data_IF_860096930852
#
_entry.id   IF_860096930852
#
_cell.length_a   1.000
_cell.length_b   1.000
_cell.length_c   1.000
_cell.angle_alpha   90.00
_cell.angle_beta   90.00
_cell.angle_gamma   90.00
#
_symmetry.space_group_name_H-M   'P 1'
#
loop_
_entity.id
_entity.type
_entity.pdbx_description
1 polymer ?
#
# COMPACT_ATOMS: atom_id res chain seq x y z
N UNK A 1 6.39 5.22 16.47
CA UNK A 1 7.74 5.17 15.83
C UNK A 1 7.86 3.87 15.97
N UNK A 2 9.08 3.51 15.11
CA UNK A 2 9.64 2.01 15.38
C UNK A 2 8.97 0.83 14.86
N UNK A 3 8.39 0.18 13.94
CA UNK A 3 8.57 -0.94 13.24
C UNK A 3 8.90 -0.65 11.90
N UNK A 4 9.09 0.63 11.55
CA UNK A 4 9.48 0.37 10.00
C UNK A 4 11.05 0.01 9.61
N UNK A 5 11.99 0.26 10.35
CA UNK A 5 13.70 -0.14 9.78
C UNK A 5 13.84 -1.52 10.59
N UNK A 6 12.92 -2.69 10.74
CA UNK A 6 13.61 -3.88 10.84
C UNK A 6 13.18 -5.03 10.10
N UNK A 7 12.48 -4.55 9.11
CA UNK A 7 11.27 -5.49 8.52
C UNK A 7 12.23 -5.56 6.63
N UNK A 8 12.87 -4.54 6.22
CA UNK A 8 13.09 -4.22 5.09
C UNK A 8 14.37 -5.32 4.39
N UNK A 9 14.78 -6.18 5.71
CA UNK A 9 15.84 -7.28 5.37
C UNK A 9 15.40 -8.87 5.55
N UNK A 10 14.50 -8.87 5.65
CA UNK A 10 13.79 -10.64 6.07
C UNK A 10 13.54 -10.93 4.68
N UNK A 11 12.71 -10.04 3.74
CA UNK A 11 11.76 -10.92 1.87
C UNK A 11 12.92 -10.77 1.32
N UNK A 12 14.42 -10.11 1.43
CA UNK A 12 15.42 -11.05 0.51
C UNK A 12 16.49 -12.01 0.97
N UNK A 13 16.08 -12.39 2.71
CA UNK A 13 16.66 -13.70 3.01
C UNK A 13 16.02 -14.78 2.00
N UNK A 14 14.47 -14.89 2.37
CA UNK A 14 13.54 -15.53 1.26
C UNK A 14 13.82 -15.58 0.01
N UNK A 15 14.33 -14.57 -0.68
CA UNK A 15 14.84 -14.32 -1.84
C UNK A 15 15.75 -15.43 -2.50
N UNK A 16 16.47 -15.55 -1.30
CA UNK A 16 17.93 -16.40 -1.50
C UNK A 16 17.92 -17.70 -1.18
N UNK A 17 16.91 -18.46 -0.44
CA UNK A 17 17.31 -19.68 0.24
C UNK A 17 16.07 -20.57 0.06
N UNK A 18 14.90 -20.69 -0.90
CA UNK A 18 14.53 -21.43 -1.04
C UNK A 18 13.42 -21.45 -2.43
N UNK A 19 13.67 -21.64 -3.40
CA UNK A 19 12.47 -21.45 -4.75
C UNK A 19 12.53 -20.41 -5.84
N UNK A 20 13.02 -19.87 -5.82
CA UNK A 20 12.96 -18.47 -6.62
C UNK A 20 14.20 -18.51 -7.94
N UNK A 21 14.39 -19.55 -8.43
CA UNK A 21 14.87 -19.11 -10.17
C UNK A 21 13.79 -18.65 -10.97
N UNK A 22 12.50 -19.13 -10.58
CA UNK A 22 11.62 -18.79 -11.79
C UNK A 22 10.27 -17.82 -11.57
N UNK A 23 10.53 -16.71 -11.24
CA UNK A 23 9.69 -15.58 -10.88
C UNK A 23 10.05 -15.19 -12.36
N UNK A 24 8.77 -15.19 -13.40
CA UNK A 24 9.09 -14.03 -14.63
C UNK A 24 9.29 -12.52 -14.38
N UNK A 25 10.63 -11.88 -14.89
CA UNK A 25 11.08 -10.86 -14.78
C UNK A 25 10.10 -9.72 -14.62
N UNK A 26 8.73 -10.17 -15.98
CA UNK A 26 7.28 -8.86 -15.27
C UNK A 26 6.84 -9.29 -14.33
N UNK A 27 6.92 -10.11 -13.42
CA UNK A 27 6.19 -10.37 -12.06
C UNK A 27 7.06 -9.51 -10.99
N UNK A 28 8.55 -9.62 -11.07
CA UNK A 28 9.47 -9.07 -10.30
C UNK A 28 9.18 -7.36 -10.15
N UNK A 29 9.25 -6.92 -11.35
CA UNK A 29 8.74 -5.21 -11.98
C UNK A 29 7.24 -5.17 -11.59
N UNK A 30 6.64 -6.07 -11.57
CA UNK A 30 4.98 -5.83 -10.73
C UNK A 30 5.26 -5.47 -9.01
N UNK A 31 5.60 -6.36 -8.68
CA UNK A 31 5.70 -6.17 -7.44
C UNK A 31 6.38 -5.33 -6.78
N UNK A 32 7.70 -4.61 -7.58
CA UNK A 32 9.06 -3.49 -6.82
C UNK A 32 7.73 -2.31 -7.23
N UNK A 33 7.12 -2.47 -8.37
CA UNK A 33 6.08 -1.32 -8.49
C UNK A 33 5.43 -1.34 -7.25
N UNK A 34 4.11 -2.22 -7.28
CA UNK A 34 3.19 -2.62 -6.11
C UNK A 34 4.07 -1.36 -4.76
N UNK A 35 5.34 -2.68 -4.44
CA UNK A 35 5.99 -2.00 -3.18
C UNK A 35 6.24 -0.58 -2.93
N UNK A 36 6.76 -0.07 -4.05
CA UNK A 36 7.06 1.53 -3.79
C UNK A 36 5.88 2.56 -3.87
N UNK A 37 4.50 1.83 -4.19
CA UNK A 37 3.10 2.16 -3.91
C UNK A 37 2.69 2.03 -2.75
N UNK A 38 3.00 0.76 -2.23
CA UNK A 38 2.53 0.92 -0.86
C UNK A 38 3.20 1.54 0.65
N UNK A 39 4.50 1.52 -0.09
CA UNK A 39 5.53 2.88 0.80
C UNK A 39 5.03 3.99 0.71
N UNK A 40 4.57 4.84 -0.48
CA UNK A 40 4.04 5.90 -0.97
C UNK A 40 2.75 6.18 -0.03
N UNK A 41 1.54 5.02 0.07
CA UNK A 41 0.51 5.08 0.88
C UNK A 41 0.49 5.10 2.25
N UNK A 42 1.45 4.71 2.37
CA UNK A 42 2.26 4.59 3.95
C UNK A 42 2.45 6.03 4.60
N UNK A 43 3.52 6.66 3.60
CA UNK A 43 3.77 8.08 3.66
C UNK A 43 2.43 8.69 3.52
N UNK A 44 1.57 8.88 2.88
CA UNK A 44 0.20 9.73 2.80
C UNK A 44 -0.20 9.10 4.89
N UNK A 45 -0.50 8.02 4.94
CA UNK A 45 -1.27 7.79 6.18
C UNK A 45 -0.45 8.44 7.13
N UNK A 46 0.61 8.88 7.33
CA UNK A 46 1.63 9.22 8.70
C UNK A 46 1.79 10.80 8.26
N UNK A 47 1.31 11.31 7.34
CA UNK A 47 1.40 12.53 6.84
C UNK A 47 -0.08 13.05 7.77
N UNK A 48 -1.41 11.96 6.94
CA UNK A 48 -2.86 12.83 7.52
C UNK A 48 -2.43 12.22 8.95
N UNK A 49 -1.77 11.32 9.60
CA UNK A 49 -1.69 11.72 11.62
C UNK A 49 -0.44 12.48 12.13
N UNK A 50 0.29 13.22 11.32
CA UNK A 50 1.05 14.24 11.55
C UNK A 50 0.24 15.72 11.46
N UNK A 51 -0.45 15.41 10.70
CA UNK A 51 -1.65 17.09 10.44
C UNK A 51 -2.85 16.91 11.68
N UNK A 52 -3.39 15.38 11.96
CA UNK A 52 -4.43 15.27 12.77
C UNK A 52 -3.80 15.55 14.44
N UNK A 53 -2.27 15.59 14.60
CA UNK A 53 -1.50 15.68 15.19
C UNK A 53 -1.27 17.17 15.88
N UNK A 54 -1.57 18.08 14.38
CA UNK A 54 -0.48 19.50 14.39
C UNK A 54 0.36 19.56 14.63
N UNK A 55 1.54 18.51 14.30
CA UNK A 55 2.43 18.38 13.88
C UNK A 55 2.93 19.05 12.67
N UNK A 56 2.52 19.34 11.79
CA UNK A 56 2.97 19.98 10.52
C UNK A 56 1.83 21.32 10.17
N UNK A 57 2.46 22.19 9.63
CA UNK A 57 1.77 23.16 9.14
C UNK A 57 1.08 23.03 8.20
N UNK A 58 -0.17 23.51 7.94
CA UNK A 58 -1.00 23.71 6.64
C UNK A 58 -0.26 23.40 5.16
N UNK A 59 0.87 24.53 5.01
CA UNK A 59 1.31 24.50 3.71
C UNK A 59 2.30 23.69 3.81
N UNK A 60 2.96 23.34 4.79
CA UNK A 60 4.07 21.51 4.90
C UNK A 60 3.00 20.78 4.64
N UNK A 61 2.02 20.32 4.62
CA UNK A 61 1.08 19.58 5.02
C UNK A 61 0.47 19.60 3.34
N UNK A 62 -0.14 20.60 2.61
CA UNK A 62 -0.62 20.32 1.48
C UNK A 62 0.39 20.35 0.08
N UNK A 63 1.75 20.93 0.55
CA UNK A 63 2.84 20.35 -0.30
C UNK A 63 2.87 18.85 -0.52
N UNK A 64 2.76 18.60 1.09
CA UNK A 64 3.84 16.78 0.78
C UNK A 64 2.44 15.69 0.09
N UNK A 65 1.41 16.63 0.87
CA UNK A 65 0.10 15.65 -0.03
C UNK A 65 0.06 15.31 -1.16
N UNK A 66 0.22 16.74 -2.08
CA UNK A 66 0.04 16.74 -3.16
C UNK A 66 1.52 15.95 -4.20
N UNK A 67 2.51 15.60 -3.58
CA UNK A 67 3.71 15.21 -3.89
C UNK A 67 3.49 13.41 -3.65
N UNK A 68 2.84 13.35 -2.70
CA UNK A 68 2.58 11.97 -2.98
C UNK A 68 1.37 11.18 -3.17
N UNK A 69 0.29 12.25 -3.35
CA UNK A 69 -0.60 11.80 -4.53
C UNK A 69 0.10 12.28 -6.04
N UNK A 70 0.75 12.89 -6.43
CA UNK A 70 1.09 12.46 -7.68
C UNK A 70 1.87 11.53 -8.14
N UNK A 71 2.93 10.62 -6.84
CA UNK A 71 3.32 9.35 -6.85
C UNK A 71 2.60 8.01 -6.91
N UNK A 72 2.03 8.16 -5.97
CA UNK A 72 0.74 7.26 -6.20
C UNK A 72 -0.07 6.99 -7.47
N UNK A 73 -0.30 8.14 -8.10
CA UNK A 73 -1.01 8.02 -9.43
C UNK A 73 0.01 7.68 -10.40
N UNK A 74 1.36 8.14 -10.48
CA UNK A 74 2.10 7.52 -11.70
C UNK A 74 2.07 5.81 -11.05
N UNK A 75 2.47 5.39 -9.99
CA UNK A 75 2.90 4.23 -9.58
C UNK A 75 1.28 3.01 -10.02
N UNK A 76 0.17 3.72 -9.63
CA UNK A 76 -0.82 2.92 -9.91
C UNK A 76 -0.97 2.58 -11.57
N UNK A 77 -0.75 4.05 -12.07
CA UNK A 77 -0.85 3.91 -13.67
C UNK A 77 0.45 3.04 -13.99
N UNK A 78 1.41 3.11 -14.04
CA UNK A 78 2.76 1.83 -13.92
C UNK A 78 2.11 -0.09 -13.46
N UNK A 79 1.23 0.17 -12.48
CA UNK A 79 0.96 -1.10 -12.00
C UNK A 79 -0.46 -1.83 -13.35
N UNK A 80 -1.61 -0.96 -13.65
CA UNK A 80 -2.15 -0.96 -14.39
C UNK A 80 -1.64 -1.39 -15.82
N UNK A 81 -0.68 -1.08 -16.29
CA UNK A 81 0.01 -1.66 -17.54
C UNK A 81 0.37 -3.32 -17.41
N UNK A 82 0.77 -3.56 -16.05
CA UNK A 82 1.65 -4.91 -15.64
C UNK A 82 -0.21 -5.52 -15.51
N UNK A 83 -0.94 -5.20 -14.98
CA UNK A 83 -2.20 -5.95 -13.86
C UNK A 83 -2.55 -7.52 -14.90
N UNK A 84 -2.72 -7.30 -16.65
CA UNK A 84 -2.81 -8.51 -16.93
C UNK A 84 -1.85 -9.51 -17.50
N UNK A 85 -0.80 -9.01 -17.43
CA UNK A 85 0.58 -9.61 -17.08
C UNK A 85 0.34 -10.68 -16.08
N UNK A 86 -0.15 -10.04 -14.60
CA UNK A 86 0.20 -10.29 -13.58
C UNK A 86 -0.89 -11.21 -13.49
N UNK A 87 -2.63 -11.45 -13.88
CA UNK A 87 -3.20 -11.96 -13.76
C UNK A 87 -2.86 -13.23 -14.49
N UNK A 88 -2.32 -12.60 -15.81
CA UNK A 88 -1.99 -14.29 -16.66
C UNK A 88 -1.50 -15.27 -15.41
N UNK A 89 -0.22 -15.01 -15.21
CA UNK A 89 1.51 -15.40 -14.64
C UNK A 89 0.31 -16.32 -13.22
N UNK A 90 -0.58 -15.19 -12.21
CA UNK A 90 -1.19 -15.70 -11.24
C UNK A 90 -2.07 -16.92 -11.32
N UNK A 91 -2.59 -17.15 -12.72
CA UNK A 91 -3.23 -18.21 -12.93
C UNK A 91 -2.69 -19.87 -13.20
N UNK A 92 -1.27 -19.44 -13.83
CA UNK A 92 -0.37 -20.84 -13.98
C UNK A 92 0.42 -20.97 -12.81
N UNK A 93 0.45 -19.94 -11.76
CA UNK A 93 1.81 -20.34 -10.73
C UNK A 93 1.14 -20.09 -9.36
N UNK A 94 0.78 -20.18 -8.32
CA UNK A 94 -0.47 -20.35 -7.26
C UNK A 94 0.28 -19.35 -6.68
N UNK A 95 1.87 -19.85 -6.00
CA UNK A 95 2.17 -18.76 -5.24
C UNK A 95 2.46 -17.24 -5.66
N UNK A 96 2.06 -17.22 -6.87
CA UNK A 96 1.91 -15.37 -7.64
C UNK A 96 0.41 -15.39 -7.03
N UNK A 97 -0.70 -16.22 -7.72
CA UNK A 97 -2.09 -16.19 -6.61
C UNK A 97 -2.16 -15.47 -5.62
N UNK A 98 -1.55 -15.79 -4.75
CA UNK A 98 -1.54 -15.30 -3.29
C UNK A 98 -1.18 -14.20 -3.33
N UNK A 99 -0.03 -13.91 -3.58
CA UNK A 99 0.43 -12.26 -3.24
C UNK A 99 -0.47 -11.42 -4.77
N UNK A 100 -0.90 -11.89 -5.51
CA UNK A 100 -1.73 -11.19 -5.84
C UNK A 100 -3.23 -10.76 -5.76
N UNK A 101 -3.85 -11.71 -4.60
CA UNK A 101 -4.95 -11.32 -3.88
C UNK A 101 -4.76 -10.39 -2.57
N UNK A 102 -3.46 -10.42 -2.02
CA UNK A 102 -2.72 -9.48 -1.30
C UNK A 102 -2.55 -8.34 -1.63
N UNK A 103 -2.43 -8.18 -2.88
CA UNK A 103 -2.19 -7.06 -3.30
C UNK A 103 -3.63 -6.22 -3.95
N UNK A 104 -4.53 -7.13 -4.61
CA UNK A 104 -6.28 -6.80 -4.63
C UNK A 104 -6.55 -5.93 -3.33
N UNK A 105 -6.53 -6.59 -2.31
CA UNK A 105 -7.20 -6.67 -0.52
C UNK A 105 -6.57 -5.25 -0.17
N UNK A 106 -5.23 -4.93 -0.50
CA UNK A 106 -4.36 -3.58 -0.08
C UNK A 106 -5.08 -2.70 -0.63
N UNK A 107 -4.86 -2.70 -2.44
CA UNK A 107 -6.31 -1.98 -2.59
C UNK A 107 -7.47 -1.38 -2.57
N UNK A 108 -8.25 -2.29 -1.98
CA UNK A 108 -9.42 -2.59 -1.83
C UNK A 108 -9.30 -1.50 -0.36
N UNK A 109 -8.64 -2.01 0.35
CA UNK A 109 -8.59 -1.49 2.04
C UNK A 109 -8.01 -0.02 1.88
N UNK A 110 -7.37 0.62 0.50
CA UNK A 110 -7.13 1.80 -0.31
C UNK A 110 -8.25 2.72 -0.01
N UNK A 111 -8.75 2.45 -1.02
CA UNK A 111 -9.95 2.94 -1.63
C UNK A 111 -11.26 3.11 -0.85
N UNK A 112 -11.35 2.26 0.13
CA UNK A 112 -12.07 2.22 1.17
C UNK A 112 -11.71 3.60 1.97
N UNK A 113 -10.32 3.83 2.65
CA UNK A 113 -9.93 4.52 2.65
C UNK A 113 -10.32 5.83 2.40
N UNK A 114 -9.76 6.14 1.21
CA UNK A 114 -10.20 7.61 0.32
C UNK A 114 -11.98 7.45 0.16
N UNK A 115 -12.43 6.67 0.22
CA UNK A 115 -13.88 7.09 -0.15
C UNK A 115 -14.20 7.76 1.77
N UNK A 116 -13.78 7.06 2.81
CA UNK A 116 -14.06 7.36 4.18
C UNK A 116 -13.46 8.82 4.31
N UNK A 117 -12.47 9.05 4.07
CA UNK A 117 -11.83 10.76 4.08
C UNK A 117 -12.70 11.73 3.22
N UNK A 118 -13.54 11.15 1.98
CA UNK A 118 -14.17 11.81 1.27
C UNK A 118 -15.46 12.13 1.79
N UNK A 119 -15.84 11.32 2.39
CA UNK A 119 -17.26 11.76 3.13
C UNK A 119 -16.71 12.68 4.49
N UNK A 120 -15.68 12.58 5.20
CA UNK A 120 -15.43 13.22 6.08
C UNK A 120 -15.02 14.68 5.96
N UNK A 121 -14.39 15.03 4.98
CA UNK A 121 -14.24 16.33 3.95
C UNK A 121 -15.92 16.54 3.66
N UNK A 122 -16.89 15.83 3.36
CA UNK A 122 -18.03 16.36 2.87
C UNK A 122 -18.69 16.68 4.26
N UNK A 123 -18.15 16.44 5.31
CA UNK A 123 -19.20 16.50 6.71
C UNK A 123 -20.34 15.59 6.76
N UNK A 124 -19.65 13.96 5.99
CA UNK A 124 -20.87 13.41 5.77
C UNK A 124 -21.22 11.86 6.95
N UNK A 125 -19.86 12.07 7.79
CA UNK A 125 -19.46 11.36 9.03
C UNK A 125 -18.65 12.14 10.29
N UNK A 126 -19.32 11.43 11.58
CA UNK A 126 -19.18 12.78 12.74
C UNK A 126 -17.35 12.11 13.11
N UNK A 127 -16.29 13.11 13.39
CA UNK A 127 -15.61 12.99 13.84
C UNK A 127 -15.08 11.85 14.54
N UNK A 128 -15.67 11.03 15.81
CA UNK A 128 -15.59 9.75 16.68
C UNK A 128 -15.31 8.82 15.30
N UNK A 129 -16.55 8.18 14.56
CA UNK A 129 -17.19 7.43 13.85
C UNK A 129 -15.73 7.51 12.54
N UNK A 130 -15.48 8.72 11.99
CA UNK A 130 -14.29 8.77 10.99
C UNK A 130 -13.06 8.73 11.87
N UNK A 131 -12.62 8.45 13.01
CA UNK A 131 -11.52 8.10 13.55
C UNK A 131 -11.92 6.39 13.98
N UNK A 132 -12.68 5.90 14.36
CA UNK A 132 -13.07 4.68 14.74
C UNK A 132 -12.76 3.54 13.15
N UNK A 133 -13.01 3.98 12.38
CA UNK A 133 -13.32 3.51 10.63
C UNK A 133 -11.98 3.42 10.37
N UNK A 134 -11.57 4.95 10.40
CA UNK A 134 -9.74 5.46 9.63
C UNK A 134 -9.27 4.22 10.61
N UNK A 135 -8.79 3.90 11.77
CA UNK A 135 -8.35 2.96 12.44
C UNK A 135 -8.35 1.55 12.12
N UNK A 136 -9.38 1.12 12.23
CA UNK A 136 -10.18 -0.04 11.71
C UNK A 136 -9.35 -1.01 9.69
N UNK A 137 -9.74 0.40 9.17
CA UNK A 137 -9.57 -0.15 7.79
C UNK A 137 -7.59 0.45 7.67
N UNK A 138 -7.17 1.42 8.32
CA UNK A 138 -5.31 1.45 8.39
C UNK A 138 -4.66 -0.18 8.66
N UNK A 139 -5.52 -0.25 10.04
CA UNK A 139 -4.94 -1.96 10.83
C UNK A 139 -5.20 -3.11 9.66
N UNK A 140 -6.49 -3.32 9.09
CA UNK A 140 -6.28 -4.25 8.04
C UNK A 140 -5.28 -4.21 6.94
N UNK A 141 -5.23 -2.69 6.58
CA UNK A 141 -4.34 -2.24 5.37
C UNK A 141 -2.88 -3.25 5.83
N UNK A 142 -2.55 -2.19 7.29
CA UNK A 142 -1.15 -3.09 7.45
C UNK A 142 -0.94 -4.59 7.64
N UNK A 143 -1.93 -4.99 8.05
CA UNK A 143 -2.19 -6.36 8.08
C UNK A 143 -1.38 -7.16 6.62
N UNK A 144 -2.62 -6.55 5.70
CA UNK A 144 -2.40 -7.21 4.56
C UNK A 144 -0.28 -6.99 4.28
N UNK A 145 -0.81 -5.64 4.13
CA UNK A 145 1.19 -5.07 3.82
C UNK A 145 1.71 -6.03 4.86
N UNK A 146 1.90 -6.57 5.96
CA UNK A 146 2.74 -7.98 6.42
C UNK A 146 2.51 -8.95 5.76
N UNK A 147 1.28 -9.22 5.53
CA UNK A 147 1.31 -10.52 4.80
C UNK A 147 2.14 -10.54 3.49
N UNK A 148 1.67 -9.63 2.88
CA UNK A 148 2.40 -9.56 1.39
C UNK A 148 4.17 -9.26 1.41
N UNK A 149 4.54 -8.47 2.30
CA UNK A 149 6.00 -8.69 2.37
C UNK A 149 6.69 -9.91 2.90
N UNK A 150 6.11 -10.80 4.10
CA UNK A 150 5.96 -12.27 4.29
C UNK A 150 6.28 -13.36 3.31
N UNK A 151 5.67 -12.84 1.91
CA UNK A 151 5.70 -13.73 0.92
C UNK A 151 6.49 -13.33 -0.74
N UNK A 152 7.31 -12.21 -0.29
CA UNK A 152 7.87 -11.32 -1.20
C UNK A 152 9.34 -11.82 -0.43
#
# INVERSE_FOLDING_TARGET
FLIISGIAFTGYQIYSRSGLREIPEEAKKYFETFKKLTEEMSRFIELEDKRLEGKITERQYLKKRAEINKRITKLKKELEKGRKTMERLASEIGYLQEILEETKNIERNWNELQKLEDRFKRKLIKPEDYREKRKEIITVFKTHLTRLESKL
#
